data_IF_034128240310
#
_entry.id   IF_034128240310
#
_cell.length_a   1.000
_cell.length_b   1.000
_cell.length_c   1.000
_cell.angle_alpha   90.00
_cell.angle_beta   90.00
_cell.angle_gamma   90.00
#
_symmetry.space_group_name_H-M   'P 1'
#
loop_
_entity.id
_entity.type
_entity.pdbx_description
1 polymer ?
#
# COMPACT_ATOMS: atom_id res chain seq x y z
N UNK A 1 0.14 -5.50 -8.69
CA UNK A 1 0.99 -4.53 -8.96
C UNK A 1 0.90 -3.82 -9.91
N UNK A 2 0.28 -3.91 -10.66
CA UNK A 2 0.06 -3.13 -11.87
C UNK A 2 -0.52 -1.75 -11.70
N UNK A 3 -1.42 -2.03 -10.52
CA UNK A 3 -2.33 -0.67 -10.41
C UNK A 3 -1.37 -0.03 -9.60
N UNK A 4 -0.80 -0.23 -8.43
CA UNK A 4 0.51 0.59 -7.68
C UNK A 4 1.59 1.00 -8.68
N UNK A 5 2.01 0.55 -10.33
CA UNK A 5 2.93 1.09 -10.61
C UNK A 5 2.09 2.02 -11.37
N UNK A 6 0.83 2.37 -12.29
CA UNK A 6 0.25 3.19 -12.70
C UNK A 6 -0.03 4.10 -11.63
N UNK A 7 -0.54 3.94 -10.47
CA UNK A 7 -0.68 5.37 -9.84
C UNK A 7 0.77 6.05 -9.76
N UNK A 8 2.01 5.27 -9.85
CA UNK A 8 3.46 6.24 -9.54
C UNK A 8 3.41 7.19 -11.01
N UNK A 9 2.94 6.55 -12.16
CA UNK A 9 3.13 7.32 -13.56
C UNK A 9 1.81 8.29 -13.43
N UNK A 10 0.83 8.24 -13.04
CA UNK A 10 -0.04 9.33 -13.03
C UNK A 10 0.13 10.42 -11.66
N UNK A 11 0.99 9.81 -10.82
CA UNK A 11 1.70 11.11 -9.55
C UNK A 11 2.62 12.16 -10.40
N UNK A 12 3.15 10.92 -11.36
CA UNK A 12 4.75 11.77 -11.84
C UNK A 12 3.98 12.76 -13.11
N UNK A 13 2.66 12.91 -13.21
CA UNK A 13 1.77 12.95 -14.24
C UNK A 13 2.27 12.37 -15.96
N UNK A 14 2.84 11.28 -16.12
CA UNK A 14 3.35 10.89 -17.39
C UNK A 14 2.50 9.57 -17.49
N UNK A 15 2.36 9.18 -19.20
CA UNK A 15 0.85 8.46 -19.68
C UNK A 15 1.47 6.95 -18.78
N UNK A 16 0.86 6.50 -18.29
CA UNK A 16 0.49 5.22 -17.60
C UNK A 16 0.69 4.12 -18.28
N UNK A 17 -0.22 3.79 -19.06
CA UNK A 17 -0.31 3.29 -20.58
C UNK A 17 0.64 3.46 -21.52
N UNK A 18 1.36 3.06 -22.59
CA UNK A 18 1.80 1.65 -22.10
C UNK A 18 3.13 1.30 -20.96
N UNK A 19 3.07 2.28 -20.42
CA UNK A 19 4.40 2.61 -19.52
C UNK A 19 4.46 1.39 -18.03
N UNK A 20 3.51 1.60 -17.51
CA UNK A 20 3.35 0.94 -16.20
C UNK A 20 3.46 -0.50 -16.88
N UNK A 21 2.70 -0.68 -17.87
CA UNK A 21 2.56 -2.29 -18.15
C UNK A 21 4.06 -2.58 -18.72
N UNK A 22 5.02 -1.97 -19.73
CA UNK A 22 5.90 -2.33 -19.69
C UNK A 22 7.10 -2.43 -18.25
N UNK A 23 7.12 -1.63 -17.81
CA UNK A 23 7.70 -1.36 -16.36
C UNK A 23 7.21 -2.55 -15.50
N UNK A 24 6.07 -3.45 -15.52
CA UNK A 24 6.24 -4.69 -14.44
C UNK A 24 6.27 -5.74 -15.26
N UNK A 25 6.16 -5.81 -16.86
CA UNK A 25 6.80 -6.46 -17.52
C UNK A 25 8.10 -7.10 -17.36
N UNK A 26 8.61 -6.22 -17.52
CA UNK A 26 10.51 -6.01 -17.59
C UNK A 26 10.78 -6.09 -15.94
N UNK A 27 10.63 -5.58 -15.17
CA UNK A 27 10.31 -5.68 -13.98
C UNK A 27 10.42 -7.05 -13.20
N UNK A 28 9.32 -7.85 -13.64
CA UNK A 28 8.47 -9.25 -13.25
C UNK A 28 9.56 -10.24 -14.12
N UNK A 29 10.23 -9.78 -15.26
CA UNK A 29 10.90 -10.98 -15.89
C UNK A 29 12.48 -11.07 -14.98
N UNK A 30 12.96 -9.43 -14.71
CA UNK A 30 14.46 -9.43 -14.23
C UNK A 30 14.00 -9.92 -13.24
N UNK A 31 13.29 -10.14 -11.95
CA UNK A 31 12.70 -10.57 -10.58
C UNK A 31 12.16 -11.86 -10.64
N UNK A 32 12.20 -12.67 -11.80
CA UNK A 32 11.72 -14.02 -11.78
C UNK A 32 10.76 -14.46 -11.52
N UNK A 33 9.74 -13.02 -11.56
CA UNK A 33 8.65 -13.23 -10.96
C UNK A 33 6.96 -12.69 -11.71
N UNK A 34 5.71 -13.15 -11.96
CA UNK A 34 5.03 -12.44 -13.12
C UNK A 34 4.22 -11.24 -12.25
N UNK A 35 4.77 -10.06 -12.20
CA UNK A 35 4.30 -9.10 -11.77
C UNK A 35 2.90 -8.33 -12.68
N UNK A 36 2.03 -8.78 -13.13
CA UNK A 36 0.81 -9.00 -13.69
C UNK A 36 0.35 -9.70 -12.38
N UNK A 37 0.12 -10.99 -11.79
CA UNK A 37 -0.26 -12.02 -11.55
C UNK A 37 -0.18 -11.52 -9.57
N UNK A 38 0.97 -11.03 -9.34
CA UNK A 38 1.48 -10.26 -8.06
C UNK A 38 0.49 -9.17 -7.50
N UNK A 39 -0.72 -9.78 -7.07
CA UNK A 39 -2.00 -9.38 -6.19
C UNK A 39 -1.55 -9.48 -4.16
N UNK A 40 -1.38 -8.75 -3.92
CA UNK A 40 -1.37 -8.89 -1.71
C UNK A 40 -3.02 -8.77 -1.59
N UNK A 41 -3.81 -8.72 -2.18
CA UNK A 41 -5.27 -8.92 -1.82
C UNK A 41 -5.30 -10.64 -1.75
N UNK A 42 -4.98 -11.48 -2.76
CA UNK A 42 -5.11 -12.84 -2.26
C UNK A 42 -4.46 -13.31 -1.54
N UNK A 43 -3.40 -13.02 -1.25
CA UNK A 43 -2.40 -13.92 -0.09
C UNK A 43 -2.75 -12.75 1.08
N UNK A 44 -2.93 -11.99 1.39
CA UNK A 44 -3.17 -11.05 2.70
C UNK A 44 -3.93 -12.16 3.84
N UNK A 45 -4.99 -12.89 2.97
CA UNK A 45 -5.62 -14.19 4.61
C UNK A 45 -4.56 -14.94 5.04
N UNK A 46 -3.81 -15.21 4.52
CA UNK A 46 -2.73 -16.28 4.91
C UNK A 46 -1.81 -15.17 6.23
N UNK A 47 -2.15 -14.20 6.57
CA UNK A 47 -1.40 -13.53 7.78
C UNK A 47 -2.18 -14.29 9.20
N UNK A 48 -1.21 -14.62 9.44
CA UNK A 48 -1.59 -15.29 11.05
C UNK A 48 -0.90 -14.96 12.20
N UNK A 49 -0.51 -13.48 12.35
CA UNK A 49 -0.33 -12.45 13.51
C UNK A 49 -1.27 -11.40 13.47
N UNK A 50 -0.85 -10.40 14.73
CA UNK A 50 -1.55 -8.98 14.71
C UNK A 50 -1.39 -8.18 13.74
N UNK A 51 -2.25 -7.55 13.61
CA UNK A 51 -1.60 -6.53 12.39
C UNK A 51 -2.31 -5.14 12.24
N UNK A 52 -0.94 -4.20 12.62
CA UNK A 52 -1.26 -2.65 11.97
C UNK A 52 -1.36 -2.02 10.96
N UNK A 53 -2.22 -1.51 10.27
CA UNK A 53 -2.06 -0.85 9.16
C UNK A 53 -2.14 0.66 9.27
N UNK A 54 -1.21 1.36 8.90
CA UNK A 54 -1.23 2.97 9.06
C UNK A 54 -1.09 3.56 7.76
N UNK A 55 -2.09 4.48 7.30
CA UNK A 55 -1.93 4.86 5.93
C UNK A 55 -2.51 6.31 5.49
N UNK A 56 -1.71 6.93 5.06
CA UNK A 56 -1.73 7.95 4.49
C UNK A 56 -3.73 8.64 3.58
N UNK A 57 -4.58 9.49 4.09
CA UNK A 57 -5.95 9.58 3.22
C UNK A 57 -5.54 9.80 2.13
N UNK A 58 -4.20 10.66 1.82
CA UNK A 58 -4.04 11.84 0.68
C UNK A 58 -2.60 11.16 0.17
N UNK A 59 -2.73 10.07 -0.15
CA UNK A 59 -1.04 9.14 -0.27
C UNK A 59 -1.70 8.89 -1.83
N UNK A 60 -1.21 9.43 -2.75
CA UNK A 60 -1.43 8.87 -4.37
C UNK A 60 -0.62 8.04 -4.98
N UNK A 61 0.06 7.57 -4.23
CA UNK A 61 1.36 6.45 -4.85
C UNK A 61 0.64 5.07 -4.64
N UNK A 62 0.07 5.04 -3.29
CA UNK A 62 -0.75 4.29 -2.90
C UNK A 62 -2.21 4.37 -2.29
N UNK A 63 -3.24 4.24 -3.39
CA UNK A 63 -4.43 4.87 -2.49
C UNK A 63 -4.48 3.83 -1.20
N UNK A 64 -5.66 5.01 -0.34
CA UNK A 64 -6.37 4.61 0.71
C UNK A 64 -7.24 3.55 0.48
N UNK A 65 -8.45 3.48 -0.75
CA UNK A 65 -8.86 2.04 -0.96
C UNK A 65 -8.13 0.85 -1.08
N UNK A 66 -6.82 1.01 -2.06
CA UNK A 66 -5.91 -0.22 -1.95
C UNK A 66 -5.48 -0.65 -0.67
N UNK A 67 -5.14 0.22 -0.02
CA UNK A 67 -4.54 -0.42 1.64
C UNK A 67 -6.07 -0.69 2.15
N UNK A 68 -7.16 -0.35 1.96
CA UNK A 68 -8.31 -1.45 2.66
C UNK A 68 -8.33 -2.46 2.61
N UNK A 69 -8.63 -2.50 0.65
CA UNK A 69 -9.25 -3.96 0.24
C UNK A 69 -7.76 -4.77 0.87
N UNK A 70 -6.49 -4.88 0.99
CA UNK A 70 -5.60 -5.52 1.77
C UNK A 70 -6.02 -5.91 2.97
N UNK A 71 -6.28 -4.78 4.01
CA UNK A 71 -6.81 -4.89 5.21
C UNK A 71 -8.29 -6.12 5.37
N UNK A 72 -9.23 -5.74 4.38
CA UNK A 72 -10.63 -6.28 4.31
C UNK A 72 -10.40 -7.98 4.65
N UNK A 73 -8.67 -8.11 3.43
CA UNK A 73 -8.39 -9.84 3.54
C UNK A 73 -7.62 -10.27 4.83
N UNK A 74 -7.37 -9.38 5.34
CA UNK A 74 -5.99 -10.16 6.91
C UNK A 74 -7.15 -10.45 7.93
N UNK A 75 -6.85 -11.70 8.15
CA UNK A 75 -7.96 -12.50 9.26
C UNK A 75 -7.95 -11.41 10.90
N UNK A 76 -8.69 -11.98 11.33
CA UNK A 76 -9.13 -10.80 12.80
C UNK A 76 -7.94 -10.64 13.65
N UNK A 77 -7.62 -9.75 14.30
CA UNK A 77 -6.78 -9.00 15.07
C UNK A 77 -6.38 -7.88 14.38
N UNK A 78 -6.75 -7.27 13.74
CA UNK A 78 -5.99 -6.37 12.80
C UNK A 78 -6.71 -5.11 13.31
N UNK A 79 -5.73 -3.82 13.09
CA UNK A 79 -6.30 -2.44 13.11
C UNK A 79 -5.75 -1.59 12.14
N UNK A 80 -6.68 -0.45 11.80
CA UNK A 80 -6.31 0.27 10.44
C UNK A 80 -6.67 2.18 11.12
N UNK A 81 -5.39 2.26 11.04
CA UNK A 81 -5.13 3.82 11.42
C UNK A 81 -4.84 4.35 10.54
N UNK A 82 -5.87 5.48 9.94
CA UNK A 82 -5.82 6.80 8.51
C UNK A 82 -5.00 7.87 9.35
N UNK A 83 -4.67 8.56 8.89
CA UNK A 83 -3.79 9.67 8.81
C UNK A 83 -4.35 10.66 7.80
N UNK A 84 -5.08 11.47 8.31
CA UNK A 84 -6.33 12.47 7.41
C UNK A 84 -5.51 13.14 6.59
N UNK A 85 -4.40 14.28 6.79
CA UNK A 85 -3.92 15.27 6.30
C UNK A 85 -2.28 14.54 5.32
N UNK A 86 -2.06 13.64 6.01
CA UNK A 86 -1.14 12.47 4.99
C UNK A 86 -1.23 12.15 3.97
N UNK A 87 0.02 12.05 3.17
CA UNK A 87 0.14 11.58 1.85
C UNK A 87 1.05 10.20 1.90
N UNK A 88 1.88 10.39 0.98
CA UNK A 88 3.03 9.26 0.64
C UNK A 88 4.32 9.17 1.86
N UNK A 89 4.13 9.59 3.27
CA UNK A 89 5.67 10.02 3.54
C UNK A 89 5.47 9.19 5.20
N UNK A 90 6.10 9.79 5.96
CA UNK A 90 6.44 9.52 7.34
C UNK A 90 5.25 10.13 8.19
N UNK A 91 4.60 8.52 8.62
CA UNK A 91 3.49 9.63 9.70
C UNK A 91 4.20 9.98 10.94
N UNK A 92 5.26 9.41 11.25
CA UNK A 92 5.70 9.95 12.75
C UNK A 92 6.18 11.84 12.26
N UNK A 93 7.07 11.74 11.30
CA UNK A 93 7.20 13.10 11.14
C UNK A 93 5.85 14.15 11.05
N UNK A 94 4.86 13.44 10.01
CA UNK A 94 4.11 14.56 10.31
C UNK A 94 3.11 14.81 11.20
N UNK A 95 2.86 13.32 11.52
CA UNK A 95 1.78 12.91 12.77
C UNK A 95 2.49 12.31 14.20
N UNK A 96 3.43 12.93 14.87
CA UNK A 96 4.17 12.20 15.84
C UNK A 96 3.36 11.69 16.77
N UNK A 97 2.67 11.85 17.85
CA UNK A 97 1.39 11.89 18.09
C UNK A 97 0.87 10.90 18.02
N UNK A 98 0.12 10.99 16.93
CA UNK A 98 -1.03 10.26 16.76
C UNK A 98 -0.58 8.62 16.15
N UNK A 99 0.77 8.58 15.60
CA UNK A 99 1.74 7.47 14.93
C UNK A 99 2.29 6.93 16.24
N UNK A 100 2.78 7.76 17.68
CA UNK A 100 3.09 6.76 19.09
C UNK A 100 2.08 6.57 19.91
N UNK A 101 0.75 7.34 19.61
CA UNK A 101 -0.57 6.32 19.78
C UNK A 101 -0.77 4.86 19.52
N UNK A 102 -0.94 5.20 17.93
CA UNK A 102 -1.17 3.73 16.91
C UNK A 102 -0.53 2.83 17.73
N UNK A 103 1.07 3.27 17.79
CA UNK A 103 2.17 1.84 18.05
C UNK A 103 2.29 1.56 19.40
N UNK A 104 1.92 1.99 20.42
CA UNK A 104 1.86 1.70 22.08
C UNK A 104 0.68 1.36 22.31
N UNK A 105 -0.48 1.40 21.62
CA UNK A 105 -1.78 1.01 21.83
C UNK A 105 -1.75 -0.45 21.63
N UNK A 106 -0.85 -1.20 20.15
CA UNK A 106 -0.73 -2.12 19.31
C UNK A 106 0.23 -3.06 19.91
N UNK A 107 1.24 -2.40 20.27
CA UNK A 107 2.49 -3.24 20.90
C UNK A 107 2.68 -3.50 23.01
#
# INVERSE_FOLDING_TARGET
MLTTARNRFHAMKVPSFPSAEILVFWGGQQGKFNGFRHNPVDYASSVSCPSLFMHGKEDPRAKLQEGRSVFDKVPDNKEFVVFEESGHESYFSSNPEKWRTAVKQFL
#
